data_IF_427442177886
#
_entry.id   IF_427442177886
#
_cell.length_a   1.000
_cell.length_b   1.000
_cell.length_c   1.000
_cell.angle_alpha   90.00
_cell.angle_beta   90.00
_cell.angle_gamma   90.00
#
_symmetry.space_group_name_H-M   'P 1'
#
loop_
_entity.id
_entity.type
_entity.pdbx_description
1 polymer ?
#
# COMPACT_ATOMS: atom_id res chain seq x y z
N UNK A 1 38.46 9.51 -3.03
CA UNK A 1 38.53 8.09 -3.74
C UNK A 1 40.09 7.87 -4.89
N UNK A 2 40.20 8.77 -5.57
CA UNK A 2 41.52 8.28 -6.67
C UNK A 2 42.66 8.26 -5.59
N UNK A 3 42.66 9.13 -4.37
CA UNK A 3 44.11 9.39 -3.60
C UNK A 3 44.07 8.03 -2.51
N UNK A 4 42.60 7.39 -2.05
CA UNK A 4 42.62 6.39 -1.42
C UNK A 4 42.96 5.21 -2.01
N UNK A 5 42.91 5.15 -3.12
CA UNK A 5 43.26 3.63 -4.09
C UNK A 5 44.27 3.93 -4.71
N UNK A 6 45.17 5.27 -4.83
CA UNK A 6 46.40 4.89 -5.46
C UNK A 6 46.56 5.13 -6.72
N UNK A 7 45.20 5.71 -7.72
CA UNK A 7 44.98 5.82 -9.38
C UNK A 7 45.10 7.12 -10.24
N UNK A 8 45.97 6.91 -11.38
CA UNK A 8 46.12 8.31 -11.72
C UNK A 8 45.07 8.95 -12.26
N UNK A 9 44.79 10.41 -11.99
CA UNK A 9 43.86 11.15 -12.35
C UNK A 9 43.08 10.75 -13.66
N UNK A 10 43.40 10.49 -14.87
CA UNK A 10 42.96 10.87 -16.22
C UNK A 10 42.67 8.70 -16.46
N UNK A 11 42.25 8.53 -15.84
CA UNK A 11 41.56 7.28 -15.87
C UNK A 11 39.80 7.13 -16.43
N UNK A 12 39.81 7.16 -17.78
CA UNK A 12 38.46 7.05 -18.59
C UNK A 12 37.65 6.04 -18.35
N UNK A 13 38.48 4.64 -17.57
CA UNK A 13 37.97 3.74 -17.06
C UNK A 13 37.44 3.88 -15.50
N UNK A 14 38.23 4.61 -14.52
CA UNK A 14 37.79 5.12 -13.03
C UNK A 14 35.81 5.92 -13.25
N UNK A 15 36.17 6.66 -14.53
CA UNK A 15 34.58 7.33 -14.64
C UNK A 15 33.58 6.74 -14.23
N UNK A 16 33.82 5.31 -15.40
CA UNK A 16 32.21 4.70 -15.02
C UNK A 16 31.92 3.75 -13.37
N UNK A 17 32.78 3.65 -12.99
CA UNK A 17 32.66 2.63 -11.78
C UNK A 17 32.60 4.01 -10.74
N UNK A 18 33.02 5.27 -10.85
CA UNK A 18 32.89 5.95 -9.29
C UNK A 18 31.46 6.62 -9.46
N UNK A 19 30.20 6.78 -9.95
CA UNK A 19 28.80 6.98 -10.00
C UNK A 19 28.10 6.02 -9.49
N UNK A 20 28.24 4.83 -9.26
CA UNK A 20 28.21 3.70 -8.76
C UNK A 20 28.50 3.14 -7.16
N UNK A 21 29.39 3.43 -7.06
CA UNK A 21 30.58 3.08 -5.45
C UNK A 21 30.74 4.34 -4.48
N UNK A 22 30.34 5.57 -5.33
CA UNK A 22 30.75 6.44 -4.61
C UNK A 22 30.26 6.56 -3.01
N UNK A 23 29.00 6.36 -3.31
CA UNK A 23 27.72 6.71 -2.09
C UNK A 23 27.76 5.30 -1.12
N UNK A 24 28.64 4.16 -1.71
CA UNK A 24 28.47 2.79 -1.22
C UNK A 24 29.82 3.21 -0.22
N UNK A 25 31.01 3.52 -0.97
CA UNK A 25 32.54 3.67 -0.45
C UNK A 25 32.25 4.74 0.99
N UNK A 26 31.55 5.81 0.56
CA UNK A 26 31.58 6.91 1.48
C UNK A 26 30.66 6.14 2.97
N UNK A 27 30.37 5.51 3.00
CA UNK A 27 28.98 5.40 3.81
C UNK A 27 30.03 4.22 4.88
N UNK A 28 30.89 3.19 3.78
CA UNK A 28 32.10 2.28 4.56
C UNK A 28 33.12 3.30 5.13
N UNK A 29 33.30 4.12 4.88
CA UNK A 29 34.53 5.25 5.36
C UNK A 29 34.06 6.07 6.37
N UNK A 30 32.94 6.44 6.43
CA UNK A 30 31.90 6.82 7.74
C UNK A 30 31.73 5.99 8.52
N UNK A 31 31.50 4.80 8.54
CA UNK A 31 31.44 3.71 9.39
C UNK A 31 32.65 3.51 10.00
N UNK A 32 33.95 3.37 9.11
CA UNK A 32 35.45 2.78 9.97
C UNK A 32 35.49 4.11 10.68
N UNK A 33 34.50 5.01 10.81
CA UNK A 33 35.45 6.26 11.54
C UNK A 33 34.17 6.36 12.58
N UNK A 34 33.20 5.47 13.04
CA UNK A 34 32.28 5.69 13.77
C UNK A 34 31.04 6.27 13.78
N UNK A 35 30.98 6.84 12.16
CA UNK A 35 29.42 7.56 12.17
C UNK A 35 28.61 6.00 11.71
N UNK A 36 27.56 6.15 12.34
CA UNK A 36 26.50 5.51 12.32
C UNK A 36 25.91 6.19 10.81
N UNK A 37 25.74 6.12 10.23
CA UNK A 37 24.61 6.20 8.82
C UNK A 37 23.63 5.61 9.05
N UNK A 38 22.14 5.81 9.05
CA UNK A 38 21.03 4.97 9.34
C UNK A 38 20.82 5.20 7.57
N UNK A 39 21.04 3.63 6.79
CA UNK A 39 20.54 3.27 5.95
C UNK A 39 19.15 3.60 6.07
N UNK A 40 18.42 5.24 5.84
CA UNK A 40 16.86 4.96 5.85
C UNK A 40 16.59 4.37 4.05
N UNK A 41 16.36 3.12 4.39
CA UNK A 41 15.49 2.05 3.69
C UNK A 41 14.26 2.46 3.73
N UNK A 42 14.11 4.04 3.15
CA UNK A 42 13.19 4.59 2.52
C UNK A 42 12.24 3.22 1.65
N UNK A 43 11.28 2.31 2.82
CA UNK A 43 10.65 1.53 2.35
C UNK A 43 10.25 1.83 1.04
N UNK A 44 11.00 1.18 -0.27
CA UNK A 44 10.27 1.66 -1.53
C UNK A 44 8.61 1.12 -1.52
N UNK A 45 8.10 2.14 -2.34
CA UNK A 45 6.64 2.40 -2.45
C UNK A 45 6.05 0.92 -2.92
N UNK A 46 6.64 -0.13 -3.27
CA UNK A 46 6.52 -1.54 -3.86
C UNK A 46 6.94 -2.46 -2.60
N UNK A 47 7.00 -2.40 -1.30
CA UNK A 47 7.54 -3.55 -0.77
C UNK A 47 5.81 -4.43 -0.46
N UNK A 48 6.52 -5.60 0.06
CA UNK A 48 5.12 -6.76 0.19
C UNK A 48 4.56 -6.33 1.47
N UNK A 49 3.24 -6.68 1.44
CA UNK A 49 2.79 -6.29 3.30
C UNK A 49 1.95 -7.72 3.22
N UNK A 50 2.63 -8.18 4.38
CA UNK A 50 2.38 -8.87 5.19
C UNK A 50 0.96 -9.09 6.05
N UNK A 51 0.17 -10.35 5.88
CA UNK A 51 -1.09 -10.12 6.56
C UNK A 51 -1.01 -10.38 7.92
N UNK A 52 -1.55 -9.72 8.61
CA UNK A 52 -1.49 -9.91 10.30
C UNK A 52 -2.51 -11.12 10.72
N UNK A 53 -3.36 -11.56 10.39
CA UNK A 53 -4.15 -12.79 10.41
C UNK A 53 -3.77 -14.33 9.77
N UNK A 54 -3.10 -14.09 8.34
CA UNK A 54 -2.65 -15.60 7.66
C UNK A 54 -1.37 -15.78 7.66
N UNK A 55 -0.80 -14.41 7.73
CA UNK A 55 1.14 -14.39 7.48
C UNK A 55 1.20 -14.44 5.89
N UNK A 56 0.17 -14.41 5.16
CA UNK A 56 0.47 -14.52 3.38
C UNK A 56 1.07 -12.87 2.74
N UNK A 57 1.89 -12.90 2.31
CA UNK A 57 2.72 -11.74 1.80
C UNK A 57 1.94 -11.42 0.48
N UNK A 58 1.34 -10.37 0.47
CA UNK A 58 0.58 -9.30 -0.58
C UNK A 58 1.29 -8.22 -1.21
N UNK A 59 0.98 -8.23 -2.58
CA UNK A 59 1.69 -6.82 -3.06
C UNK A 59 1.25 -5.29 -2.38
N UNK A 60 2.06 -4.85 -3.00
CA UNK A 60 1.48 -3.41 -1.87
C UNK A 60 0.76 -2.57 -2.54
N UNK A 61 0.20 -3.60 -4.21
CA UNK A 61 -1.08 -2.35 -4.12
C UNK A 61 -2.33 -3.32 -4.15
N UNK A 62 -2.08 -4.00 -2.97
CA UNK A 62 -3.24 -5.30 -2.66
C UNK A 62 -3.96 -4.59 -1.24
N UNK A 63 -5.63 -4.36 -1.67
CA UNK A 63 -6.31 -3.64 -0.26
C UNK A 63 -6.42 -4.83 0.59
N UNK A 64 -7.08 -5.72 0.16
CA UNK A 64 -7.07 -7.38 0.83
C UNK A 64 -6.32 -8.11 0.80
N UNK A 65 -6.02 -8.89 1.72
CA UNK A 65 -5.40 -10.61 1.66
C UNK A 65 -5.74 -11.45 0.65
N UNK A 66 -4.94 -11.60 -0.46
CA UNK A 66 -5.60 -12.19 -1.64
C UNK A 66 -6.04 -13.63 -1.01
N UNK A 67 -5.39 -14.32 0.44
CA UNK A 67 -5.92 -15.63 0.68
C UNK A 67 -6.96 -15.69 1.50
N UNK A 68 -6.82 -14.79 2.62
CA UNK A 68 -7.84 -15.18 4.23
C UNK A 68 -9.03 -13.33 3.84
N UNK A 69 -8.97 -12.48 2.60
CA UNK A 69 -9.67 -11.39 2.57
C UNK A 69 -9.55 -10.46 3.45
N UNK A 70 -8.92 -10.76 4.84
CA UNK A 70 -8.42 -9.77 5.80
C UNK A 70 -8.17 -8.25 4.80
N UNK A 71 -8.73 -6.84 5.33
CA UNK A 71 -8.45 -5.74 5.13
C UNK A 71 -7.03 -5.38 5.18
N UNK A 72 -5.93 -4.75 4.11
CA UNK A 72 -4.35 -4.73 4.91
C UNK A 72 -4.18 -3.01 5.42
N UNK A 73 -4.77 -2.27 4.87
CA UNK A 73 -4.74 -0.84 5.40
C UNK A 73 -6.19 -0.81 6.31
N UNK A 74 -5.69 0.53 6.88
CA UNK A 74 -6.42 0.71 8.23
C UNK A 74 -7.62 1.62 7.49
N UNK A 75 -7.39 2.29 6.29
CA UNK A 75 -8.36 3.28 5.46
C UNK A 75 -9.21 2.01 4.55
N UNK A 76 -9.07 1.14 4.52
CA UNK A 76 -9.60 0.19 3.46
C UNK A 76 -10.71 -0.60 4.62
N UNK A 77 -10.19 -0.81 6.25
CA UNK A 77 -10.89 -1.58 7.36
C UNK A 77 -12.04 -0.25 7.76
N UNK A 78 -11.54 1.09 7.48
CA UNK A 78 -12.77 2.20 8.19
C UNK A 78 -13.73 2.23 7.31
N UNK A 79 -13.49 2.00 6.03
CA UNK A 79 -14.53 2.27 4.68
C UNK A 79 -15.03 0.73 4.85
N UNK A 80 -15.10 0.01 4.67
CA UNK A 80 -15.88 -1.27 5.16
C UNK A 80 -17.09 -1.15 6.29
N UNK A 81 -16.29 -0.48 7.05
CA UNK A 81 -17.46 -0.38 8.31
C UNK A 81 -18.50 0.74 8.25
N UNK A 82 -18.49 1.49 7.59
CA UNK A 82 -18.84 2.83 7.27
C UNK A 82 -20.38 1.83 6.72
N UNK A 83 -19.53 1.59 4.92
CA UNK A 83 -20.03 1.72 4.37
C UNK A 83 -21.47 0.02 4.86
N UNK A 84 -21.18 -0.90 5.62
CA UNK A 84 -21.65 -2.23 6.28
C UNK A 84 -22.86 -0.95 7.34
N UNK A 85 -22.34 -0.20 7.64
CA UNK A 85 -23.29 1.10 8.82
C UNK A 85 -24.42 1.60 8.04
N UNK A 86 -24.01 1.91 6.49
CA UNK A 86 -24.76 2.64 5.78
C UNK A 86 -25.70 1.61 5.02
N UNK A 87 -25.31 0.56 4.95
CA UNK A 87 -25.77 -0.76 4.18
C UNK A 87 -27.40 -0.73 5.35
N UNK A 88 -26.50 -0.97 6.61
CA UNK A 88 -27.76 -1.22 7.54
C UNK A 88 -28.80 -0.35 8.14
N UNK A 89 -28.45 1.09 7.87
CA UNK A 89 -29.08 2.29 7.86
C UNK A 89 -30.85 1.96 7.01
N UNK A 90 -30.09 1.79 5.15
CA UNK A 90 -30.45 1.74 3.85
C UNK A 90 -31.40 0.24 4.34
N UNK A 91 -30.81 -0.67 4.56
CA UNK A 91 -31.93 -1.52 4.69
C UNK A 91 -33.10 -1.34 5.66
N UNK A 92 -32.69 -1.12 7.05
CA UNK A 92 -33.73 -0.59 7.99
C UNK A 92 -34.88 0.43 7.59
N UNK A 93 -34.34 1.25 6.72
CA UNK A 93 -35.58 2.01 6.48
C UNK A 93 -36.19 1.68 4.95
N UNK A 94 -35.90 0.96 4.17
CA UNK A 94 -36.31 -0.42 3.22
C UNK A 94 -37.37 -0.75 4.22
N UNK A 95 -37.34 -1.90 4.80
CA UNK A 95 -37.87 -2.92 5.41
C UNK A 95 -39.13 -1.85 5.90
N UNK A 96 -39.14 -0.46 6.82
CA UNK A 96 -40.32 0.32 6.89
C UNK A 96 -40.85 0.67 6.24
N UNK A 97 -40.25 0.76 5.12
CA UNK A 97 -40.85 1.67 3.70
C UNK A 97 -42.09 0.54 2.73
N UNK A 98 -41.62 -1.00 3.19
CA UNK A 98 -42.15 -2.02 2.47
C UNK A 98 -43.68 -2.20 3.39
N UNK A 99 -43.58 -1.86 4.73
CA UNK A 99 -44.80 -2.40 5.54
C UNK A 99 -46.17 -0.81 5.01
N UNK A 100 -45.71 -0.28 4.27
CA UNK A 100 -46.85 0.62 3.70
C UNK A 100 -47.36 -0.35 2.13
N UNK A 101 -48.36 -0.29 1.91
CA UNK A 101 -48.57 -1.24 0.51
C UNK A 101 -48.98 -0.07 -0.05
N UNK A 102 -49.09 0.93 0.13
CA UNK A 102 -48.96 1.71 -1.36
C UNK A 102 -48.05 1.85 -1.97
N UNK A 103 -46.67 1.62 -0.84
CA UNK A 103 -45.14 1.97 -1.82
C UNK A 103 -44.75 0.49 -2.11
N UNK A 104 -44.95 -0.28 -1.92
CA UNK A 104 -44.86 -1.44 -2.37
C UNK A 104 -45.59 -2.02 -3.93
N UNK A 105 -47.19 -1.33 -4.08
CA UNK A 105 -47.65 -0.99 -5.37
C UNK A 105 -46.70 -0.49 -6.34
N UNK A 106 -46.33 0.89 -5.52
CA UNK A 106 -45.76 2.29 -6.39
C UNK A 106 -44.31 1.14 -6.81
N UNK A 107 -43.27 0.61 -6.24
CA UNK A 107 -42.37 -0.10 -5.98
C UNK A 107 -42.44 -1.29 -7.38
N UNK A 108 -43.47 -2.28 -7.32
CA UNK A 108 -43.63 -3.06 -8.11
C UNK A 108 -43.90 -2.33 -9.57
N UNK A 109 -44.84 -1.74 -9.81
CA UNK A 109 -44.76 -0.74 -11.03
C UNK A 109 -44.20 -0.08 -11.87
N UNK A 110 -43.05 0.66 -10.78
CA UNK A 110 -41.60 0.59 -11.40
C UNK A 110 -40.46 -0.15 -12.13
N UNK A 111 -40.82 -1.13 -11.20
CA UNK A 111 -39.57 -2.51 -11.27
C UNK A 111 -40.26 -2.87 -12.60
N UNK A 112 -41.74 -3.16 -13.17
CA UNK A 112 -42.05 -3.68 -14.57
C UNK A 112 -42.01 -2.58 -15.61
N UNK A 113 -42.11 -1.47 -15.33
CA UNK A 113 -41.63 -0.55 -16.51
C UNK A 113 -39.76 -0.81 -16.92
N UNK A 114 -39.10 -0.94 -16.02
CA UNK A 114 -37.86 -0.73 -16.23
C UNK A 114 -37.23 -2.10 -16.77
N UNK A 115 -37.85 -3.25 -17.48
CA UNK A 115 -37.81 -4.35 -17.70
C UNK A 115 -38.33 -4.30 -19.04
#
# INVERSE_FOLDING_TARGET
MKEVFGWTQASRMASVYVHLSGKNTDNAILKVYGKVIEETVKGGVLMPIQCLRCKTGNESTNKFCKLCGLPLDEVTQRNLLTEEFRHKEANRLMDSLLKDDKVVKLLMSKLKQTQ
#
